data_IF_990055151421
#
_entry.id   IF_990055151421
#
_cell.length_a   1.000
_cell.length_b   1.000
_cell.length_c   1.000
_cell.angle_alpha   90.00
_cell.angle_beta   90.00
_cell.angle_gamma   90.00
#
_symmetry.space_group_name_H-M   'P 1'
#
loop_
_entity.id
_entity.type
_entity.pdbx_description
1 polymer ?
#
# COMPACT_ATOMS: atom_id res chain seq x y z
N UNK A 1 32.08 5.50 1.42
CA UNK A 1 30.95 5.45 2.21
C UNK A 1 29.79 5.67 0.60
N UNK A 2 29.64 4.22 0.02
CA UNK A 2 29.27 4.45 -1.37
C UNK A 2 27.63 3.60 -1.70
N UNK A 3 26.63 4.18 -0.89
CA UNK A 3 25.01 3.96 -0.94
C UNK A 3 25.10 5.14 -2.06
N UNK A 4 25.56 4.62 -3.32
CA UNK A 4 24.52 4.73 -4.19
C UNK A 4 23.20 5.63 -4.36
N UNK A 5 23.14 6.63 -4.12
CA UNK A 5 21.56 7.35 -4.14
C UNK A 5 21.03 6.68 -5.22
N UNK A 6 20.07 5.61 -4.86
CA UNK A 6 19.09 4.80 -5.40
C UNK A 6 18.30 6.07 -5.48
N UNK A 7 17.63 6.46 -7.10
CA UNK A 7 16.64 7.50 -7.47
C UNK A 7 15.56 6.72 -6.98
N UNK A 8 14.84 7.72 -5.75
CA UNK A 8 13.39 6.73 -5.03
C UNK A 8 12.80 7.20 -6.02
N UNK A 9 11.82 5.63 -6.21
CA UNK A 9 10.95 5.62 -6.92
C UNK A 9 9.92 6.59 -6.62
N UNK A 10 9.19 6.35 -8.29
CA UNK A 10 7.94 7.06 -8.62
C UNK A 10 7.23 6.95 -7.54
N UNK A 11 6.34 7.94 -7.14
CA UNK A 11 5.41 8.27 -6.00
C UNK A 11 4.22 6.84 -6.66
N UNK A 12 3.63 6.58 -7.59
CA UNK A 12 2.80 5.86 -8.40
C UNK A 12 3.72 4.45 -7.96
N UNK A 13 5.11 4.51 -8.23
CA UNK A 13 5.46 2.79 -8.20
C UNK A 13 5.74 2.62 -6.55
N UNK A 14 5.93 3.31 -5.57
CA UNK A 14 5.95 3.31 -3.92
C UNK A 14 4.24 3.20 -3.91
N UNK A 15 3.07 4.01 -4.36
CA UNK A 15 2.23 2.97 -4.30
C UNK A 15 1.77 2.27 -4.79
N UNK A 16 2.30 1.73 -5.41
CA UNK A 16 1.59 0.44 -6.13
C UNK A 16 2.40 -0.98 -5.22
N UNK A 17 3.55 -0.42 -4.47
CA UNK A 17 3.93 -1.45 -3.41
C UNK A 17 3.81 -1.21 -1.87
N UNK A 18 3.13 -0.33 -1.89
CA UNK A 18 2.61 -0.14 -0.78
C UNK A 18 0.84 -0.72 -0.47
N UNK A 19 0.25 -0.60 -1.55
CA UNK A 19 -0.98 -1.36 -1.83
C UNK A 19 -1.07 -2.54 -2.01
N UNK A 20 0.10 -3.19 -2.97
CA UNK A 20 0.42 -4.72 -2.84
C UNK A 20 1.00 -5.49 -1.89
N UNK A 21 1.86 -4.38 -0.91
CA UNK A 21 2.22 -5.04 0.13
C UNK A 21 0.54 -5.32 1.53
N UNK A 22 0.23 -4.05 1.87
CA UNK A 22 -1.16 -4.30 2.00
C UNK A 22 -1.90 -5.63 1.54
N UNK A 23 -2.09 -5.53 0.65
CA UNK A 23 -3.39 -6.22 -0.34
C UNK A 23 -2.92 -7.70 0.31
N UNK A 24 -1.10 -7.90 0.31
CA UNK A 24 -0.56 -9.33 0.79
C UNK A 24 -1.16 -9.63 1.82
N UNK A 25 -0.94 -8.87 3.05
CA UNK A 25 -0.52 -8.88 4.39
C UNK A 25 -2.43 -8.92 4.63
N UNK A 26 -3.29 -8.51 3.73
CA UNK A 26 -4.80 -8.42 4.24
C UNK A 26 -5.28 -9.60 3.31
N UNK A 27 -5.12 -9.90 2.22
CA UNK A 27 -5.46 -10.74 1.61
C UNK A 27 -5.76 -12.36 2.46
N UNK A 28 -4.77 -13.07 3.31
CA UNK A 28 -4.84 -13.92 3.82
C UNK A 28 -6.27 -13.90 5.46
N UNK A 29 -6.16 -12.88 5.78
CA UNK A 29 -7.61 -13.06 6.70
C UNK A 29 -9.04 -13.01 6.00
N UNK A 30 -8.77 -12.22 4.93
CA UNK A 30 -9.92 -12.81 3.32
C UNK A 30 -10.15 -13.80 3.15
N UNK A 31 -9.27 -14.70 2.61
CA UNK A 31 -9.29 -15.94 2.07
C UNK A 31 -9.86 -17.10 3.09
N UNK A 32 -9.59 -16.60 4.40
CA UNK A 32 -9.87 -17.75 5.42
C UNK A 32 -11.40 -17.16 6.45
N UNK A 33 -11.36 -15.92 5.83
CA UNK A 33 -13.05 -15.42 6.46
C UNK A 33 -14.16 -16.08 5.53
N UNK A 34 -13.38 -15.95 3.85
CA UNK A 34 -14.18 -17.18 2.35
C UNK A 34 -14.79 -18.12 3.04
N UNK A 35 -13.61 -18.88 3.50
CA UNK A 35 -13.67 -20.38 3.55
C UNK A 35 -14.83 -20.57 4.73
N UNK A 36 -14.87 -20.01 5.48
CA UNK A 36 -15.88 -20.02 7.10
C UNK A 36 -17.09 -19.62 6.61
N UNK A 37 -16.93 -18.68 6.27
CA UNK A 37 -18.58 -17.81 6.12
C UNK A 37 -19.28 -18.92 4.65
N UNK A 38 -18.34 -19.77 3.80
CA UNK A 38 -19.07 -20.33 2.76
C UNK A 38 -19.71 -21.47 3.28
N UNK A 39 -19.48 -21.86 4.61
CA UNK A 39 -20.13 -22.87 5.28
C UNK A 39 -21.33 -22.26 6.07
N UNK A 40 -21.80 -21.49 6.37
CA UNK A 40 -23.04 -20.61 6.84
C UNK A 40 -23.67 -20.24 6.08
N UNK A 41 -24.41 -20.09 5.10
CA UNK A 41 -25.16 -19.93 4.34
C UNK A 41 -24.95 -18.41 3.43
N UNK A 42 -25.61 -18.10 2.17
CA UNK A 42 -25.17 -17.28 1.07
C UNK A 42 -26.01 -16.06 1.45
N UNK A 43 -26.78 -15.58 2.16
CA UNK A 43 -27.32 -14.15 1.93
C UNK A 43 -26.35 -13.71 3.31
N UNK A 44 -25.59 -13.91 4.21
CA UNK A 44 -24.90 -13.45 5.07
C UNK A 44 -23.38 -13.15 4.38
N UNK A 45 -22.99 -14.13 3.72
CA UNK A 45 -21.95 -14.12 2.84
C UNK A 45 -21.15 -12.90 1.78
N UNK A 46 -22.21 -12.91 0.85
CA UNK A 46 -22.22 -11.17 -0.09
C UNK A 46 -21.96 -10.52 1.12
N UNK A 47 -22.74 -9.85 1.77
CA UNK A 47 -23.22 -8.47 2.54
C UNK A 47 -21.41 -8.31 3.49
N UNK A 48 -21.32 -9.42 4.02
CA UNK A 48 -19.42 -9.45 4.75
C UNK A 48 -18.73 -9.31 3.74
N UNK A 49 -18.59 -10.13 2.35
CA UNK A 49 -17.53 -9.99 1.08
C UNK A 49 -17.48 -8.48 1.24
N UNK A 50 -18.80 -8.23 0.99
CA UNK A 50 -18.41 -6.38 0.58
C UNK A 50 -17.65 -5.47 1.16
N UNK A 51 -18.49 -5.66 2.87
CA UNK A 51 -17.63 -4.76 3.52
C UNK A 51 -16.43 -5.20 4.43
N UNK A 52 -15.67 -6.68 4.24
CA UNK A 52 -14.65 -7.08 4.12
C UNK A 52 -13.44 -6.01 3.45
N UNK A 53 -14.18 -6.34 1.65
CA UNK A 53 -13.84 -5.80 0.37
C UNK A 53 -13.48 -4.48 1.13
N UNK A 54 -14.56 -3.78 1.30
CA UNK A 54 -14.14 -2.02 1.18
C UNK A 54 -13.34 -1.52 2.48
N UNK A 55 -13.38 -2.34 3.30
CA UNK A 55 -12.06 -2.27 4.97
C UNK A 55 -10.83 -2.40 4.06
N UNK A 56 -10.55 -3.34 3.43
CA UNK A 56 -9.18 -3.76 2.93
C UNK A 56 -8.91 -2.85 1.79
N UNK A 57 -9.94 -2.46 0.95
CA UNK A 57 -9.42 -1.64 0.11
C UNK A 57 -9.56 -0.57 0.99
N UNK A 58 -10.10 0.13 1.58
CA UNK A 58 -9.74 1.33 2.27
C UNK A 58 -7.75 1.69 3.09
N UNK A 59 -7.44 0.30 3.95
CA UNK A 59 -6.36 0.00 4.73
C UNK A 59 -5.18 0.26 3.36
N UNK A 60 -5.81 -0.46 2.08
CA UNK A 60 -4.66 -0.53 1.37
C UNK A 60 -4.31 0.75 0.49
N UNK A 61 -5.52 1.67 0.42
CA UNK A 61 -5.15 2.68 -0.43
C UNK A 61 -4.64 3.85 0.97
N UNK A 62 -4.91 3.66 1.62
CA UNK A 62 -3.74 4.23 2.76
C UNK A 62 -2.46 3.97 3.04
N UNK A 63 -2.40 3.16 3.23
CA UNK A 63 -0.99 2.53 2.89
C UNK A 63 -0.61 2.85 1.68
N UNK A 64 -1.06 2.69 0.32
CA UNK A 64 -0.59 3.19 -1.04
C UNK A 64 -0.49 4.65 -0.82
N UNK A 65 -1.25 5.46 -0.21
CA UNK A 65 -0.79 7.17 -0.09
C UNK A 65 0.09 7.50 1.28
N UNK A 66 0.36 6.62 1.91
CA UNK A 66 1.51 6.84 2.90
C UNK A 66 3.02 6.74 2.27
N UNK A 67 2.79 5.23 1.41
CA UNK A 67 3.93 5.51 0.67
C UNK A 67 4.30 5.58 -0.29
N UNK A 68 3.47 6.51 -0.96
CA UNK A 68 3.27 7.83 -2.73
C UNK A 68 3.75 9.06 -1.79
N UNK A 69 3.57 9.26 -0.76
CA UNK A 69 3.87 10.57 0.44
C UNK A 69 5.47 10.45 0.72
N UNK A 70 5.62 9.54 1.31
CA UNK A 70 7.01 8.63 1.97
C UNK A 70 8.16 9.19 0.25
N UNK A 71 7.34 8.45 -0.67
CA UNK A 71 8.28 8.73 -1.56
C UNK A 71 8.41 10.55 -2.41
N UNK A 72 7.75 10.84 -2.00
CA UNK A 72 7.64 12.01 -2.93
C UNK A 72 8.57 13.25 -1.96
N UNK A 73 8.60 12.82 -0.76
CA UNK A 73 9.32 13.73 0.28
C UNK A 73 10.61 12.99 0.54
N UNK A 74 11.13 12.00 -0.14
CA UNK A 74 12.48 11.62 -0.40
C UNK A 74 12.63 12.07 -1.93
N UNK A 75 12.03 12.25 -2.52
CA UNK A 75 12.40 13.14 -4.04
C UNK A 75 12.69 14.57 -3.81
N UNK A 76 11.82 15.25 -2.97
CA UNK A 76 12.19 16.48 -2.36
C UNK A 76 13.00 17.13 -1.58
N UNK A 77 13.49 16.23 -0.61
CA UNK A 77 15.13 15.94 0.10
C UNK A 77 16.35 15.72 -1.03
N UNK A 78 15.94 14.61 -1.71
CA UNK A 78 16.87 14.43 -3.15
C UNK A 78 17.29 15.91 -4.18
N UNK A 79 15.92 16.24 -4.30
CA UNK A 79 16.10 17.77 -5.26
C UNK A 79 16.58 19.11 -4.62
N UNK A 80 16.08 18.99 -3.18
CA UNK A 80 17.04 20.28 -2.76
C UNK A 80 18.67 20.18 -2.43
N UNK A 81 19.11 18.38 -2.19
CA UNK A 81 20.51 18.28 -1.75
C UNK A 81 20.78 18.36 -3.33
N UNK A 82 20.16 18.30 -4.35
CA UNK A 82 21.20 17.90 -5.67
C UNK A 82 21.14 19.62 -6.29
N UNK A 83 20.11 20.27 -6.06
CA UNK A 83 20.44 22.03 -6.25
C UNK A 83 21.38 22.88 -5.69
N UNK A 84 21.79 22.58 -4.49
CA UNK A 84 22.54 23.32 -3.62
C UNK A 84 23.41 22.42 -3.59
N UNK A 85 24.48 22.08 -4.39
CA UNK A 85 25.53 21.26 -3.84
C UNK A 85 26.53 21.71 -3.37
N UNK A 86 26.97 23.04 -3.05
CA UNK A 86 27.93 24.24 -2.23
C UNK A 86 27.92 25.34 -2.41
N UNK A 87 27.08 25.68 -1.24
CA UNK A 87 27.81 27.36 -0.35
C UNK A 87 27.94 26.80 0.22
#
# INVERSE_FOLDING_TARGET
>A
MGRILKEPDAPWVAFLKGVGGAAGVMGAPVLVHLLVASRGGSDGFSIQFWVNGAIIGGVCLLAGIWCAIRAAVKRQAYDRVSRHPFH
#
